data_IF_466109977115
#
_entry.id   IF_466109977115
#
_cell.length_a   1.000
_cell.length_b   1.000
_cell.length_c   1.000
_cell.angle_alpha   90.00
_cell.angle_beta   90.00
_cell.angle_gamma   90.00
#
_symmetry.space_group_name_H-M   'P 1'
#
loop_
_entity.id
_entity.type
_entity.pdbx_description
1 polymer ?
#
# COMPACT_ATOMS: atom_id res chain seq x y z
N UNK A 1 0.39 20.63 -23.46
CA UNK A 1 0.07 20.10 -22.29
C UNK A 1 1.32 20.43 -20.87
N UNK A 2 0.80 21.42 -20.32
CA UNK A 2 1.71 21.52 -19.18
C UNK A 2 2.34 20.49 -17.75
N UNK A 3 2.64 19.64 -18.00
CA UNK A 3 2.82 18.65 -16.27
C UNK A 3 3.81 19.69 -15.79
N UNK A 4 3.00 20.10 -14.79
CA UNK A 4 3.54 20.66 -13.35
C UNK A 4 4.64 19.53 -12.28
N UNK A 5 5.28 19.70 -12.50
CA UNK A 5 6.43 19.08 -11.66
C UNK A 5 6.00 19.09 -9.80
N UNK A 6 5.55 18.36 -9.02
CA UNK A 6 5.28 18.63 -8.03
C UNK A 6 6.15 17.89 -6.56
N UNK A 7 7.20 18.83 -6.35
CA UNK A 7 7.35 17.60 -5.01
C UNK A 7 6.87 17.69 -4.31
N UNK A 8 6.48 16.28 -3.77
CA UNK A 8 5.46 15.44 -3.30
C UNK A 8 6.50 15.04 -1.96
N UNK A 9 6.33 15.57 -0.85
CA UNK A 9 6.82 14.70 0.37
C UNK A 9 6.30 13.99 0.49
N UNK A 10 6.70 11.96 0.29
CA UNK A 10 6.47 11.37 0.26
C UNK A 10 5.96 10.86 1.72
N UNK A 11 6.54 11.39 3.00
CA UNK A 11 6.10 10.86 4.47
C UNK A 11 4.54 11.82 4.55
N UNK A 12 3.92 10.74 5.30
CA UNK A 12 2.95 11.06 6.56
C UNK A 12 2.78 10.14 7.76
N UNK A 13 2.07 10.58 8.54
CA UNK A 13 2.18 10.09 9.59
C UNK A 13 0.45 10.10 9.93
N UNK A 14 0.13 8.63 10.19
CA UNK A 14 -1.10 8.27 11.01
C UNK A 14 -1.13 8.82 12.56
N UNK A 15 -2.78 9.56 12.74
CA UNK A 15 -3.23 9.36 14.24
C UNK A 15 -3.07 7.86 15.04
N UNK A 16 -2.77 7.50 16.00
CA UNK A 16 -3.08 6.14 16.59
C UNK A 16 -3.66 5.14 16.37
N UNK A 17 -4.98 6.17 16.23
CA UNK A 17 -6.22 5.18 16.30
C UNK A 17 -6.84 5.09 14.65
N UNK A 18 -6.60 5.86 14.10
CA UNK A 18 -6.93 5.52 12.61
C UNK A 18 -5.51 4.63 12.17
N UNK A 19 -4.15 4.45 12.43
CA UNK A 19 -3.30 3.34 12.33
C UNK A 19 -4.05 2.28 12.93
N UNK A 20 -4.20 2.10 14.04
CA UNK A 20 -4.99 0.80 14.50
C UNK A 20 -6.04 0.16 14.11
N UNK A 21 -6.98 1.21 13.57
CA UNK A 21 -7.94 0.37 12.75
C UNK A 21 -7.84 0.13 11.02
N UNK A 22 -6.66 1.00 10.53
CA UNK A 22 -6.69 0.52 9.34
C UNK A 22 -5.80 -0.73 9.45
N UNK A 23 -4.83 -0.49 10.35
CA UNK A 23 -4.03 -2.53 10.46
C UNK A 23 -4.58 -3.30 10.35
N UNK A 24 -5.92 -3.75 11.32
CA UNK A 24 -6.94 -4.11 11.93
C UNK A 24 -7.44 -4.62 10.63
N UNK A 25 -8.17 -4.03 9.68
CA UNK A 25 -8.99 -4.06 8.50
C UNK A 25 -7.95 -4.82 7.54
N UNK A 26 -6.67 -4.74 7.36
CA UNK A 26 -5.91 -5.18 6.51
C UNK A 26 -4.78 -6.02 6.78
N UNK A 27 -5.24 -6.58 7.99
CA UNK A 27 -4.57 -7.79 9.04
C UNK A 27 -5.91 -8.71 8.53
N UNK A 28 -7.14 -8.09 8.08
CA UNK A 28 -8.48 -9.15 8.63
C UNK A 28 -8.22 -10.34 7.51
N UNK A 29 -8.71 -11.32 7.69
CA UNK A 29 -8.44 -12.75 7.51
C UNK A 29 -9.22 -12.46 5.85
N UNK A 30 -11.00 -11.95 6.02
CA UNK A 30 -11.41 -12.00 4.74
C UNK A 30 -11.07 -10.93 3.57
N UNK A 31 -9.63 -9.96 4.24
CA UNK A 31 -9.00 -8.96 3.26
C UNK A 31 -7.99 -9.80 2.37
N UNK A 32 -7.21 -10.44 3.51
CA UNK A 32 -6.14 -11.42 3.46
C UNK A 32 -6.17 -12.30 2.02
N UNK A 33 -7.49 -13.15 2.06
CA UNK A 33 -8.37 -14.33 1.96
C UNK A 33 -8.81 -13.84 -0.25
N UNK A 34 -9.31 -12.37 -0.22
CA UNK A 34 -9.36 -11.67 -1.14
C UNK A 34 -7.96 -11.33 -2.27
N UNK A 35 -7.10 -11.19 -1.24
CA UNK A 35 -5.31 -10.64 -2.07
C UNK A 35 -4.78 -11.85 -2.06
N UNK A 36 -4.40 -12.92 -1.51
CA UNK A 36 -4.14 -13.96 -1.78
C UNK A 36 -5.06 -14.55 -2.82
N UNK A 37 -6.17 -14.25 -3.34
CA UNK A 37 -6.84 -14.82 -4.39
C UNK A 37 -6.38 -14.21 -5.95
N UNK A 38 -6.26 -13.30 -5.41
CA UNK A 38 -6.20 -12.18 -6.59
C UNK A 38 -4.60 -12.25 -7.36
N UNK A 39 -3.49 -12.49 -6.14
CA UNK A 39 -2.43 -12.98 -6.43
C UNK A 39 -1.83 -14.23 -7.01
N UNK A 40 -3.07 -15.46 -6.70
CA UNK A 40 -2.75 -16.89 -6.75
C UNK A 40 -1.61 -17.34 -5.81
N UNK A 41 -1.49 -17.05 -4.61
CA UNK A 41 -0.92 -17.59 -3.93
C UNK A 41 -1.52 -18.21 -2.16
N UNK A 42 -1.06 -18.51 -1.65
CA UNK A 42 -1.37 -20.07 -0.54
C UNK A 42 -2.31 -18.84 0.73
N UNK A 43 -1.54 -17.57 0.95
CA UNK A 43 -1.57 -16.76 2.05
C UNK A 43 -0.95 -15.59 1.55
N UNK A 44 -0.68 -14.18 2.10
CA UNK A 44 -0.15 -13.42 2.27
C UNK A 44 -0.02 -12.58 3.89
N UNK A 45 1.02 -12.09 3.58
CA UNK A 45 1.06 -11.25 5.50
C UNK A 45 1.35 -9.88 5.07
N UNK A 46 0.68 -9.12 5.54
CA UNK A 46 1.22 -7.47 5.89
C UNK A 46 2.15 -6.93 6.11
N UNK A 47 2.68 -6.70 6.09
CA UNK A 47 4.24 -6.38 6.36
C UNK A 47 3.86 -4.82 7.24
N UNK A 48 3.22 -4.23 7.16
CA UNK A 48 2.45 -3.00 7.92
C UNK A 48 3.37 -1.71 7.35
N UNK A 49 3.89 -1.66 6.62
CA UNK A 49 4.79 -1.19 5.55
C UNK A 49 3.45 -0.07 4.27
N UNK A 50 3.33 0.58 4.74
CA UNK A 50 2.21 2.05 4.19
C UNK A 50 3.11 2.97 3.19
N UNK A 51 2.41 3.60 2.06
CA UNK A 51 3.17 4.63 1.50
C UNK A 51 1.84 5.29 0.67
N UNK A 52 1.95 6.46 0.27
CA UNK A 52 1.13 7.45 -0.51
C UNK A 52 1.65 6.85 -2.23
N UNK A 53 0.97 6.63 -3.42
CA UNK A 53 1.50 6.53 -4.29
C UNK A 53 1.67 8.03 -4.70
N UNK A 54 2.61 8.06 -5.48
CA UNK A 54 3.21 9.30 -6.02
C UNK A 54 3.46 10.16 -7.41
N UNK A 55 3.34 11.00 -8.21
CA UNK A 55 3.09 11.31 -9.75
C UNK A 55 4.04 10.62 -9.87
N UNK A 56 3.69 9.84 -11.42
CA UNK A 56 4.80 9.52 -12.32
C UNK A 56 5.81 10.77 -12.69
N UNK A 57 6.96 10.44 -12.46
CA UNK A 57 8.11 11.60 -12.94
C UNK A 57 9.51 10.24 -13.80
N UNK A 58 10.37 11.32 -13.84
CA UNK A 58 11.66 10.47 -14.35
C UNK A 58 12.28 9.52 -13.14
N UNK A 59 11.95 10.55 -11.65
CA UNK A 59 12.75 9.87 -10.70
C UNK A 59 11.48 8.81 -9.74
N UNK A 60 10.63 8.81 -10.37
CA UNK A 60 9.56 8.03 -9.86
C UNK A 60 8.34 6.75 -10.81
N UNK A 61 9.23 6.21 -11.84
CA UNK A 61 8.53 5.49 -13.11
C UNK A 61 7.24 4.81 -12.59
N UNK A 62 7.60 3.93 -11.55
CA UNK A 62 5.99 3.35 -11.01
C UNK A 62 4.89 4.12 -9.87
N UNK A 63 5.53 5.30 -10.08
CA UNK A 63 4.63 5.98 -9.18
C UNK A 63 4.11 5.84 -7.49
N UNK A 64 5.20 5.59 -6.95
CA UNK A 64 6.13 5.34 -5.79
C UNK A 64 6.96 5.68 -5.31
N UNK A 65 7.71 5.91 -3.98
CA UNK A 65 8.88 6.48 -3.31
C UNK A 65 9.61 5.42 -3.52
N UNK A 66 11.14 5.63 -3.80
CA UNK A 66 12.06 4.98 -4.23
C UNK A 66 12.38 3.79 -3.00
N UNK A 67 12.20 3.85 -2.05
CA UNK A 67 12.01 3.02 -0.74
C UNK A 67 11.42 1.77 -1.10
N UNK A 68 10.21 2.01 -2.09
CA UNK A 68 9.48 0.59 -2.00
C UNK A 68 9.45 0.12 -3.51
N UNK A 69 9.97 0.38 -4.25
CA UNK A 69 10.78 -0.68 -5.67
C UNK A 69 11.09 -1.63 -5.31
N UNK A 70 11.87 -2.18 -3.94
CA UNK A 70 12.45 -3.67 -4.01
C UNK A 70 10.96 -4.48 -4.23
N UNK A 71 10.24 -3.83 -2.84
CA UNK A 71 9.12 -4.70 -2.71
C UNK A 71 8.27 -4.73 -4.39
N UNK A 72 8.57 -3.72 -5.32
CA UNK A 72 7.27 -3.98 -6.39
C UNK A 72 8.09 -4.81 -7.63
N UNK A 73 9.64 -5.01 -7.24
CA UNK A 73 9.97 -5.59 -8.56
C UNK A 73 10.56 -7.39 -8.13
N UNK A 74 10.29 -7.31 -6.67
CA UNK A 74 10.50 -8.99 -6.15
C UNK A 74 9.17 -9.59 -6.44
N UNK A 75 9.19 -10.73 -6.84
CA UNK A 75 8.22 -11.97 -6.72
C UNK A 75 7.38 -12.19 -5.76
N UNK A 76 8.26 -12.02 -4.55
CA UNK A 76 7.74 -12.40 -3.40
C UNK A 76 6.96 -11.49 -2.60
N UNK A 77 6.66 -10.45 -2.83
CA UNK A 77 6.08 -9.15 -2.22
C UNK A 77 4.56 -9.19 -3.18
N UNK A 78 3.77 -8.18 -2.56
CA UNK A 78 2.55 -7.49 -3.24
C UNK A 78 2.43 -6.08 -2.87
N UNK A 79 2.33 -5.02 -4.04
CA UNK A 79 1.78 -3.59 -3.49
C UNK A 79 0.36 -3.61 -3.92
N UNK A 80 -0.58 -3.31 -3.16
CA UNK A 80 -2.11 -3.47 -2.67
C UNK A 80 -2.30 -2.17 -2.45
N UNK A 81 -3.07 -1.25 -3.32
CA UNK A 81 -3.78 -0.44 -3.44
C UNK A 81 -4.90 -0.33 -1.83
N UNK A 82 -4.49 0.29 -0.99
CA UNK A 82 -5.47 0.18 0.35
C UNK A 82 -7.01 0.65 -0.28
N UNK A 83 -8.02 -0.27 0.03
CA UNK A 83 -9.45 0.38 -0.35
C UNK A 83 -10.04 1.60 0.00
N UNK A 84 -11.15 2.06 -1.09
CA UNK A 84 -11.66 3.46 -0.33
C UNK A 84 -12.45 3.18 1.31
N UNK A 85 -13.24 2.22 1.32
CA UNK A 85 -13.62 1.69 2.51
C UNK A 85 -12.93 1.91 3.50
N UNK A 86 -11.42 1.35 3.53
CA UNK A 86 -10.58 1.19 4.77
C UNK A 86 -10.36 2.93 5.18
N UNK A 87 -9.86 3.18 3.96
CA UNK A 87 -8.94 4.97 4.80
C UNK A 87 -10.41 5.34 5.31
N UNK A 88 -11.64 5.32 4.56
CA UNK A 88 -12.94 5.99 5.00
C UNK A 88 -13.33 5.71 6.68
N UNK A 89 -13.17 4.51 7.06
CA UNK A 89 -13.39 3.50 8.58
C UNK A 89 -12.67 4.13 9.56
N UNK A 90 -11.57 3.82 8.82
CA UNK A 90 -10.31 4.70 9.86
C UNK A 90 -9.94 6.30 10.00
N UNK A 91 -10.99 7.00 9.30
CA UNK A 91 -11.21 8.34 9.34
C UNK A 91 -9.75 8.97 8.91
N UNK A 92 -9.08 8.38 8.02
CA UNK A 92 -7.90 9.52 7.26
C UNK A 92 -8.16 10.12 6.28
N UNK A 93 -8.33 11.53 6.42
CA UNK A 93 -8.49 12.52 5.82
C UNK A 93 -7.33 13.05 4.31
N UNK A 94 -6.13 12.88 5.23
CA UNK A 94 -4.90 12.91 4.31
C UNK A 94 -4.02 11.92 4.92
N UNK A 95 -3.03 11.32 4.08
CA UNK A 95 -3.41 11.01 2.42
C UNK A 95 -4.61 10.39 2.23
N UNK A 96 -5.28 10.98 0.80
CA UNK A 96 -6.62 10.28 0.23
C UNK A 96 -5.98 8.79 -0.75
N UNK A 97 -4.87 8.29 -1.13
CA UNK A 97 -4.66 6.91 -1.57
C UNK A 97 -3.42 6.38 -0.16
N UNK A 98 -3.25 4.85 0.18
CA UNK A 98 -2.33 4.71 0.19
C UNK A 98 -2.08 3.37 -0.32
N UNK A 99 -0.75 2.64 -0.11
CA UNK A 99 -0.69 1.51 -0.80
C UNK A 99 0.15 0.61 0.09
N UNK A 100 -0.24 -0.68 0.08
CA UNK A 100 0.07 -2.01 1.36
C UNK A 100 1.08 -2.87 0.85
N UNK A 101 1.78 -2.92 1.62
CA UNK A 101 2.80 -4.18 1.41
C UNK A 101 2.58 -5.16 2.24
N UNK A 102 2.41 -6.28 1.10
CA UNK A 102 2.20 -7.67 1.39
C UNK A 102 3.33 -8.62 1.08
N UNK A 103 3.41 -9.67 2.25
CA UNK A 103 4.51 -10.78 1.67
C UNK A 103 3.25 -11.92 1.24
N UNK A 104 3.96 -12.37 0.17
CA UNK A 104 3.48 -14.09 -0.24
C UNK A 104 4.35 -14.67 0.27
N UNK A 105 3.25 -15.97 0.83
CA UNK A 105 3.47 -17.55 1.16
C UNK A 105 2.96 -18.33 0.30
N UNK A 106 4.34 -18.59 -0.26
CA UNK A 106 4.65 -19.80 -1.11
C UNK A 106 4.31 -21.14 -0.33
N UNK A 107 3.90 -22.14 -1.28
CA UNK A 107 3.75 -23.35 -1.06
C UNK A 107 5.35 -23.87 -1.22
N UNK A 108 5.74 -24.99 -0.08
CA UNK A 108 6.21 -25.81 -0.10
C UNK A 108 6.07 -26.95 -1.16
#
# INVERSE_FOLDING_TARGET
MQIRIMEFDGSFELESAAKETLFALLHGSTFRQQVSTGAQCKDVTFLELLFQPVPYSTNTPHGMPRAFEPYHNSEDYLVVNVPANFIFQARISRPSRLCAIYRKVLRD
#
